data_IF_737437490985
#
_entry.id   IF_737437490985
#
_cell.length_a   1.000
_cell.length_b   1.000
_cell.length_c   1.000
_cell.angle_alpha   90.00
_cell.angle_beta   90.00
_cell.angle_gamma   90.00
#
_symmetry.space_group_name_H-M   'P 1'
#
loop_
_entity.id
_entity.type
_entity.pdbx_description
1 polymer ?
#
# COMPACT_ATOMS: atom_id res chain seq x y z
N UNK A 1 -6.55 4.10 9.95
CA UNK A 1 -6.10 3.98 8.56
C UNK A 1 -5.15 3.00 8.27
N UNK A 2 -5.28 2.86 6.95
CA UNK A 2 -4.23 1.65 6.92
C UNK A 2 -3.08 2.26 5.46
N UNK A 3 -2.31 1.75 5.27
CA UNK A 3 -1.27 1.49 4.36
C UNK A 3 -1.19 0.79 3.09
N UNK A 4 -1.24 1.38 2.11
CA UNK A 4 -1.30 -0.01 1.03
C UNK A 4 0.04 0.13 0.51
N UNK A 5 0.63 -1.03 -0.09
CA UNK A 5 1.41 -1.30 -0.98
C UNK A 5 1.07 -1.32 -2.36
N UNK A 6 2.26 -1.59 -3.45
CA UNK A 6 2.13 -1.31 -4.99
C UNK A 6 1.29 -2.63 -5.30
N UNK A 7 1.32 -3.77 -4.59
CA UNK A 7 0.58 -4.80 -4.71
C UNK A 7 -0.70 -4.88 -4.72
N UNK A 8 -1.21 -4.26 -4.42
CA UNK A 8 -2.66 -3.86 -3.39
C UNK A 8 -3.33 -2.99 -4.97
N UNK A 9 -2.58 -2.52 -5.24
CA UNK A 9 -2.59 -1.20 -6.47
C UNK A 9 -2.91 -2.31 -8.02
N UNK A 10 -1.53 -2.86 -7.92
CA UNK A 10 -1.70 -3.84 -9.35
C UNK A 10 -2.90 -4.73 -9.23
N UNK A 11 -3.16 -5.33 -8.28
CA UNK A 11 -4.17 -6.65 -8.26
C UNK A 11 -5.22 -5.95 -8.93
N UNK A 12 -5.46 -4.80 -7.91
CA UNK A 12 -7.48 -4.30 -8.03
C UNK A 12 -7.30 -3.73 -9.62
N UNK A 13 -6.36 -3.54 -10.23
CA UNK A 13 -6.33 -2.97 -11.34
C UNK A 13 -5.75 -3.79 -12.69
N UNK A 14 -5.41 -4.92 -12.24
CA UNK A 14 -4.87 -6.23 -13.28
C UNK A 14 -5.14 -6.97 -13.69
N UNK A 15 -4.86 -8.28 -14.47
CA UNK A 15 -5.44 -9.71 -15.19
C UNK A 15 -5.42 -10.44 -13.89
N UNK A 16 -6.40 -11.64 -13.87
CA UNK A 16 -7.11 -12.56 -13.21
C UNK A 16 -5.89 -12.60 -12.55
N UNK A 17 -6.10 -13.07 -10.72
CA UNK A 17 -5.37 -13.44 -9.68
C UNK A 17 -6.08 -13.94 -8.24
N UNK A 18 -5.54 -14.54 -7.59
CA UNK A 18 -6.52 -14.54 -6.55
C UNK A 18 -6.64 -13.52 -5.77
N UNK A 19 -5.52 -12.33 -5.80
CA UNK A 19 -6.05 -11.24 -4.72
C UNK A 19 -6.89 -9.81 -5.44
N UNK A 20 -7.35 -10.34 -6.80
CA UNK A 20 -7.78 -9.05 -7.45
C UNK A 20 -9.23 -8.87 -6.66
N UNK A 21 -10.14 -9.52 -6.57
CA UNK A 21 -11.46 -9.04 -6.34
C UNK A 21 -11.56 -8.72 -4.79
N UNK A 22 -10.49 -8.94 -3.77
CA UNK A 22 -10.60 -8.78 -2.23
C UNK A 22 -9.71 -7.18 -2.73
N UNK A 23 -8.62 -6.96 -3.17
CA UNK A 23 -7.90 -5.49 -3.69
C UNK A 23 -9.04 -5.11 -4.18
N UNK A 24 -9.72 -5.04 -5.28
CA UNK A 24 -10.65 -4.29 -6.08
C UNK A 24 -11.71 -3.81 -4.90
N UNK A 25 -12.42 -4.86 -3.55
CA UNK A 25 -13.23 -4.30 -2.95
C UNK A 25 -12.61 -3.38 -1.94
N UNK A 26 -11.54 -3.44 -1.71
CA UNK A 26 -10.34 -2.70 -0.54
C UNK A 26 -10.58 -1.40 -1.31
N UNK A 27 -9.86 -1.12 -2.65
CA UNK A 27 -10.10 -0.37 -3.40
C UNK A 27 -11.46 0.01 -3.06
N UNK A 28 -12.73 -0.22 -3.78
CA UNK A 28 -14.24 0.36 -4.00
C UNK A 28 -14.50 1.04 -2.00
N UNK A 29 -13.84 0.23 -1.03
CA UNK A 29 -14.22 0.58 0.59
C UNK A 29 -13.62 2.07 0.78
N UNK A 30 -12.09 1.90 -0.12
CA UNK A 30 -11.32 3.27 0.10
C UNK A 30 -12.20 4.05 -0.98
N UNK A 31 -12.63 4.30 -1.77
CA UNK A 31 -13.29 5.03 -2.80
C UNK A 31 -14.83 5.81 -1.90
N UNK A 32 -15.05 5.15 -1.14
CA UNK A 32 -16.45 4.64 -0.95
C UNK A 32 -16.47 5.39 0.74
N UNK A 33 -15.24 6.05 0.92
CA UNK A 33 -14.58 6.59 2.43
C UNK A 33 -15.09 5.48 3.65
N UNK A 34 -15.27 4.52 3.30
CA UNK A 34 -15.69 2.78 4.63
C UNK A 34 -14.44 2.94 5.14
N UNK A 35 -13.64 2.70 4.27
CA UNK A 35 -11.88 2.69 5.12
C UNK A 35 -10.62 3.96 4.85
N UNK A 36 -10.18 4.62 5.65
CA UNK A 36 -9.20 5.50 5.35
C UNK A 36 -8.28 4.69 5.37
N UNK A 37 -7.24 5.33 3.94
CA UNK A 37 -5.88 4.80 3.41
C UNK A 37 -5.25 5.70 2.89
N UNK A 38 -3.83 5.48 3.18
CA UNK A 38 -2.68 6.11 2.44
C UNK A 38 -1.49 5.18 2.05
N UNK A 39 -0.68 6.18 0.76
CA UNK A 39 0.36 5.44 0.59
C UNK A 39 2.03 6.57 0.45
N UNK A 40 2.76 6.10 -0.27
CA UNK A 40 3.61 6.65 -0.47
C UNK A 40 3.95 7.26 -1.75
N UNK A 41 4.84 8.36 -2.46
CA UNK A 41 4.83 8.28 -3.79
C UNK A 41 5.62 7.51 -4.58
N UNK A 42 6.47 6.98 -3.58
CA UNK A 42 7.24 5.45 -4.48
C UNK A 42 6.08 4.55 -4.74
N UNK A 43 5.60 4.29 -4.16
CA UNK A 43 4.35 2.76 -4.33
C UNK A 43 3.62 3.70 -5.84
N UNK A 44 3.14 5.01 -5.84
CA UNK A 44 2.23 5.47 -6.79
C UNK A 44 3.05 5.33 -8.18
N UNK A 45 4.79 5.83 -8.13
CA UNK A 45 5.12 5.96 -9.13
C UNK A 45 5.81 4.37 -9.54
N UNK A 46 5.53 3.32 -8.76
CA UNK A 46 6.28 2.03 -8.96
C UNK A 46 4.81 1.66 -9.90
N UNK A 47 3.65 1.22 -8.94
CA UNK A 47 2.15 1.67 -9.90
C UNK A 47 2.01 1.65 -11.41
N UNK A 48 2.16 3.09 -12.00
CA UNK A 48 2.08 3.59 -12.62
C UNK A 48 3.30 3.17 -13.55
N UNK A 49 4.20 2.97 -13.28
CA UNK A 49 5.73 2.20 -14.01
C UNK A 49 4.98 0.62 -14.71
N UNK A 50 4.22 -0.15 -13.47
CA UNK A 50 3.64 -1.38 -13.88
C UNK A 50 2.70 -1.36 -15.01
N UNK A 51 1.99 -0.69 -14.89
CA UNK A 51 1.02 -0.17 -15.66
C UNK A 51 1.06 0.08 -16.82
N UNK A 52 2.44 1.01 -17.33
CA UNK A 52 2.95 1.65 -18.17
C UNK A 52 3.01 0.52 -19.22
N UNK A 53 3.95 -0.61 -18.18
CA UNK A 53 4.87 -1.62 -18.90
C UNK A 53 3.57 -2.26 -19.87
N UNK A 54 2.64 -2.85 -19.27
CA UNK A 54 1.41 -3.55 -19.35
C UNK A 54 0.18 -2.76 -20.30
N UNK A 55 0.34 -1.67 -20.64
CA UNK A 55 -0.74 -0.96 -21.16
C UNK A 55 -0.27 0.10 -22.16
N UNK A 56 -0.43 1.72 -21.79
CA UNK A 56 0.06 2.32 -21.65
C UNK A 56 0.66 4.01 -21.12
N UNK A 57 1.03 4.84 -21.48
CA UNK A 57 1.47 5.74 -20.44
C UNK A 57 0.55 7.22 -20.66
N UNK A 58 -0.65 7.09 -21.43
CA UNK A 58 -1.43 7.50 -20.60
C UNK A 58 -2.69 7.00 -19.98
N UNK A 59 -3.00 5.85 -20.35
CA UNK A 59 -3.74 4.60 -19.15
C UNK A 59 -2.97 4.53 -17.68
N UNK A 60 -1.60 4.63 -17.73
CA UNK A 60 -1.03 5.06 -16.83
C UNK A 60 -1.39 5.88 -15.80
N UNK A 61 -0.79 7.21 -16.48
CA UNK A 61 -1.01 8.82 -15.80
C UNK A 61 -2.41 8.74 -15.29
N UNK A 62 -3.25 8.54 -16.19
CA UNK A 62 -4.96 8.78 -15.99
C UNK A 62 -5.48 8.22 -14.38
N UNK A 63 -4.37 6.14 -14.27
CA UNK A 63 -4.78 6.08 -13.52
C UNK A 63 -4.16 6.17 -11.87
N UNK A 64 -3.26 6.53 -12.02
CA UNK A 64 -2.64 7.30 -11.36
C UNK A 64 -2.93 8.51 -10.49
N UNK A 65 -3.38 9.30 -11.23
CA UNK A 65 -4.04 10.59 -10.89
C UNK A 65 -5.58 10.38 -10.43
N UNK A 66 -6.30 9.05 -10.64
CA UNK A 66 -7.57 8.99 -10.30
C UNK A 66 -7.25 8.10 -8.71
N UNK A 67 -5.77 7.31 -8.68
CA UNK A 67 -5.48 6.70 -7.32
C UNK A 67 -5.18 7.75 -6.10
N UNK A 68 -4.86 8.73 -6.19
CA UNK A 68 -3.66 9.63 -5.38
C UNK A 68 -4.89 10.86 -4.53
N UNK A 69 -5.77 11.00 -4.92
CA UNK A 69 -6.65 11.70 -4.17
C UNK A 69 -7.25 10.84 -2.73
N UNK A 70 -7.36 9.56 -3.21
CA UNK A 70 -7.64 8.73 -2.66
C UNK A 70 -7.06 8.04 -1.44
N UNK A 71 -5.88 8.20 -1.72
CA UNK A 71 -4.75 7.59 -0.74
C UNK A 71 -4.09 8.63 0.17
N UNK A 72 -3.98 9.86 -0.23
CA UNK A 72 -3.02 11.39 0.07
C UNK A 72 -3.87 12.00 1.35
N UNK A 73 -5.08 12.07 1.51
CA UNK A 73 -5.67 13.13 2.30
C UNK A 73 -5.46 13.33 3.67
N UNK A 74 -4.18 12.18 4.52
CA UNK A 74 -4.62 12.81 5.47
C UNK A 74 -2.94 12.74 6.28
N UNK A 75 -1.79 12.33 5.43
CA UNK A 75 -0.83 12.09 6.27
C UNK A 75 0.02 12.51 4.94
N UNK A 76 0.97 13.73 5.94
CA UNK A 76 2.55 14.02 5.48
C UNK A 76 3.26 13.77 6.41
N UNK A 77 4.05 12.65 6.31
CA UNK A 77 5.17 12.32 7.37
C UNK A 77 6.27 13.55 6.98
N UNK A 78 7.00 14.19 8.07
CA UNK A 78 8.66 14.50 7.65
C UNK A 78 9.33 14.00 6.98
N UNK A 79 9.73 13.95 5.79
CA UNK A 79 10.90 13.20 5.12
C UNK A 79 11.84 12.77 5.76
N UNK A 80 12.38 13.71 6.71
CA UNK A 80 13.82 13.31 7.06
C UNK A 80 13.31 12.38 8.36
N UNK A 81 12.61 12.59 9.17
CA UNK A 81 12.14 11.00 10.20
C UNK A 81 11.66 10.12 9.50
N UNK A 82 11.11 10.12 8.29
CA UNK A 82 10.84 8.91 7.75
C UNK A 82 11.49 8.20 7.26
N UNK A 83 12.71 8.91 6.64
CA UNK A 83 13.86 8.14 5.59
C UNK A 83 14.96 7.84 7.04
N UNK A 84 14.91 8.25 7.95
CA UNK A 84 16.15 8.02 9.15
C UNK A 84 15.35 6.90 9.71
N UNK A 85 14.03 6.61 9.97
CA UNK A 85 13.39 5.26 10.22
C UNK A 85 13.46 4.13 9.14
N UNK A 86 13.58 4.69 7.73
CA UNK A 86 13.41 3.44 6.96
C UNK A 86 14.93 3.14 6.71
N UNK A 87 15.67 4.02 6.72
CA UNK A 87 17.26 3.20 6.93
C UNK A 87 17.83 2.41 7.89
N UNK A 88 16.79 2.89 8.87
CA UNK A 88 17.01 2.00 9.63
C UNK A 88 16.60 0.07 10.19
N UNK A 89 15.16 0.62 9.66
CA UNK A 89 14.69 -0.66 9.46
C UNK A 89 15.18 -1.20 8.04
N UNK A 90 15.50 -0.77 7.24
CA UNK A 90 16.53 -1.08 5.68
C UNK A 90 17.43 -2.19 6.12
N UNK A 91 18.54 -1.78 7.37
CA UNK A 91 19.82 -2.12 7.90
C UNK A 91 19.23 -3.39 8.92
N UNK A 92 18.08 -3.29 9.72
CA UNK A 92 18.08 -4.30 10.76
C UNK A 92 17.36 -5.57 10.09
N UNK A 93 16.48 -5.14 9.68
CA UNK A 93 15.68 -6.09 8.80
C UNK A 93 15.97 -6.85 7.66
N UNK A 94 16.95 -7.83 7.36
CA UNK A 94 17.12 -8.33 5.95
C UNK A 94 16.30 -8.48 5.17
N UNK A 95 14.73 -9.08 5.07
CA UNK A 95 14.16 -9.46 4.34
C UNK A 95 13.26 -7.94 3.85
N UNK A 96 13.37 -6.61 4.08
CA UNK A 96 13.25 -5.93 3.43
C UNK A 96 13.44 -4.74 2.40
N UNK A 97 13.34 -5.18 1.18
CA UNK A 97 14.17 -3.43 0.36
C UNK A 97 13.94 -2.43 0.75
N UNK A 98 14.58 -1.56 0.34
CA UNK A 98 14.58 -0.17 0.60
C UNK A 98 13.31 0.91 0.41
N UNK A 99 12.73 1.03 -0.62
CA UNK A 99 11.38 1.29 -0.66
C UNK A 99 10.05 0.54 0.59
N UNK A 100 10.27 -0.60 0.40
CA UNK A 100 9.63 -1.46 1.68
C UNK A 100 9.74 -0.79 3.27
N UNK A 101 10.98 -0.93 3.88
CA UNK A 101 11.24 -0.19 4.60
C UNK A 101 11.06 1.50 5.10
N UNK A 102 11.00 2.20 4.02
CA UNK A 102 10.43 3.62 4.01
C UNK A 102 8.40 3.21 4.04
N UNK A 103 8.56 2.51 3.17
CA UNK A 103 6.67 2.55 3.59
C UNK A 103 6.53 2.03 4.77
N UNK A 104 6.70 0.88 5.33
CA UNK A 104 6.89 0.62 6.68
C UNK A 104 7.25 1.48 8.07
N UNK A 105 8.30 2.22 7.61
CA UNK A 105 8.24 3.85 8.30
C UNK A 105 6.96 5.15 8.21
N UNK A 106 6.56 5.17 7.11
CA UNK A 106 5.27 5.70 6.97
C UNK A 106 4.08 4.89 8.02
N UNK A 107 4.11 3.41 7.55
CA UNK A 107 3.15 2.63 7.94
C UNK A 107 3.21 3.13 10.11
N UNK A 108 4.06 2.81 10.55
CA UNK A 108 4.61 3.35 12.02
C UNK A 108 4.60 4.45 12.31
N UNK A 109 4.97 5.30 11.48
CA UNK A 109 5.24 6.80 11.67
C UNK A 109 3.35 7.54 11.54
N UNK A 110 2.78 6.96 11.11
CA UNK A 110 1.29 7.64 10.57
C UNK A 110 0.37 6.76 12.24
N UNK A 111 0.85 5.88 12.71
CA UNK A 111 -0.11 5.25 13.37
C UNK A 111 -0.85 4.62 12.83
N UNK A 112 -0.58 3.79 11.85
CA UNK A 112 -1.36 2.80 10.95
C UNK A 112 -2.46 1.81 11.31
N UNK A 113 -3.33 1.54 11.18
CA UNK A 113 -3.79 -0.04 11.99
C UNK A 113 -3.62 -0.82 11.02
N UNK A 114 -2.88 -0.94 10.15
CA UNK A 114 -2.64 -2.09 9.32
C UNK A 114 -1.78 -1.13 7.88
N UNK A 115 -0.37 -2.25 7.42
CA UNK A 115 0.13 -1.92 6.50
C UNK A 115 -0.44 -3.38 5.66
N UNK A 116 -1.16 -2.98 4.29
CA UNK A 116 -1.74 -3.85 3.19
C UNK A 116 -0.94 -4.34 1.94
N UNK A 117 -0.48 -5.34 2.32
CA UNK A 117 0.54 -5.66 1.12
C UNK A 117 0.76 -7.14 0.90
N UNK A 118 1.02 -7.90 -0.25
CA UNK A 118 0.77 -9.50 -0.60
C UNK A 118 2.37 -9.75 -0.55
N UNK A 119 3.33 -8.67 -0.03
CA UNK A 119 4.54 -9.42 0.52
C UNK A 119 5.16 -9.42 1.79
N UNK A 120 5.16 -11.09 1.94
CA UNK A 120 5.32 -11.93 3.86
C UNK A 120 6.61 -10.90 4.12
N UNK A 121 7.69 -10.31 3.39
CA UNK A 121 8.57 -9.57 4.04
C UNK A 121 7.98 -8.80 5.35
N UNK A 122 7.03 -7.90 4.71
CA UNK A 122 5.89 -7.30 6.39
C UNK A 122 5.90 -8.03 6.89
N UNK A 123 5.49 -9.56 7.44
CA UNK A 123 5.06 -10.07 8.57
C UNK A 123 5.89 -9.92 9.43
N UNK A 124 7.42 -9.83 9.57
CA UNK A 124 8.06 -9.77 10.66
C UNK A 124 8.57 -8.22 11.50
N UNK A 125 7.76 -7.30 10.84
CA UNK A 125 7.46 -5.84 11.68
C UNK A 125 7.12 -6.12 12.62
N UNK A 126 7.69 -5.76 13.71
CA UNK A 126 7.01 -5.54 15.70
C UNK A 126 5.97 -4.67 15.51
N UNK A 127 6.29 -3.38 14.60
CA UNK A 127 5.64 -2.08 15.12
C UNK A 127 4.33 -1.72 13.79
N UNK A 128 4.14 -2.52 13.24
CA UNK A 128 2.91 -2.80 12.15
C UNK A 128 2.24 -3.91 12.13
N UNK A 129 1.16 -3.81 12.11
CA UNK A 129 0.36 -4.79 11.92
C UNK A 129 0.52 -4.96 10.14
N UNK A 130 0.61 -6.18 9.72
CA UNK A 130 0.68 -6.61 7.92
C UNK A 130 -0.54 -7.57 7.59
N UNK A 131 -0.81 -7.28 6.71
CA UNK A 131 -2.62 -7.53 6.13
C UNK A 131 -2.06 -7.99 4.81
N UNK A 132 -2.16 -9.19 4.61
CA UNK A 132 -2.29 -10.05 3.50
C UNK A 132 -3.56 -9.39 2.44
N UNK A 133 -3.85 -8.68 1.61
CA UNK A 133 -5.09 -8.57 0.88
C UNK A 133 -5.84 -9.74 0.08
N UNK A 134 -6.37 -10.78 1.13
CA UNK A 134 -6.92 -12.07 0.74
C UNK A 134 -8.35 -12.11 1.31
N UNK A 135 -9.26 -12.92 1.42
CA UNK A 135 -10.64 -13.15 1.68
C UNK A 135 -10.36 -12.48 3.71
N UNK A 136 -9.60 -13.45 4.11
CA UNK A 136 -9.66 -13.35 5.47
C UNK A 136 -8.85 -11.68 5.95
N UNK A 137 -7.57 -11.07 5.34
CA UNK A 137 -7.65 -9.77 5.43
C UNK A 137 -8.32 -8.77 5.24
N UNK A 138 -9.21 -9.02 4.25
CA UNK A 138 -10.46 -8.55 4.23
C UNK A 138 -11.75 -8.36 5.09
N UNK A 139 -12.14 -9.27 5.62
CA UNK A 139 -12.77 -9.52 7.03
C UNK A 139 -12.17 -9.27 8.08
N UNK A 140 -10.77 -8.89 8.37
CA UNK A 140 -10.06 -8.35 9.13
C UNK A 140 -10.45 -6.72 9.33
N UNK A 141 -10.64 -6.15 7.98
CA UNK A 141 -10.17 -4.61 7.24
C UNK A 141 -11.29 -4.26 7.55
N UNK A 142 -12.57 -4.93 6.89
CA UNK A 142 -13.82 -4.50 6.88
C UNK A 142 -14.99 -5.11 7.28
N UNK A 143 -14.57 -5.73 8.15
CA UNK A 143 -15.73 -6.81 9.02
C UNK A 143 -16.46 -7.62 7.86
N UNK A 144 -17.11 -8.56 8.71
CA UNK A 144 -17.72 -9.23 7.81
C UNK A 144 -19.43 -8.73 7.23
N UNK A 145 -19.05 -8.89 6.01
CA UNK A 145 -20.42 -8.60 5.39
C UNK A 145 -21.83 -9.32 5.26
#
# INVERSE_FOLDING_TARGET
MIVLDTPVLVYAKGAEHPLRDPCRDLVAAIADERIAATTTAEVIQEFVHVRARRRDRSDAAALGRVTMPNCSRRYSPSIEATSKRGLTLFETTPGLEACDAVLAAVAASAGATALVSADPAFADLSDVVHVIPDAAGMVSLLGDR
#
